data_IF_494875076309
#
_entry.id   IF_494875076309
#
_cell.length_a   1.000
_cell.length_b   1.000
_cell.length_c   1.000
_cell.angle_alpha   90.00
_cell.angle_beta   90.00
_cell.angle_gamma   90.00
#
_symmetry.space_group_name_H-M   'P 1'
#
loop_
_entity.id
_entity.type
_entity.pdbx_description
1 polymer ?
#
# COMPACT_ATOMS: atom_id res chain seq x y z
N UNK A 1 11.16 -4.79 -13.05
CA UNK A 1 10.50 -5.36 -11.21
C UNK A 1 10.89 -6.41 -10.52
N UNK A 2 11.70 -5.85 -9.30
CA UNK A 2 12.10 -6.26 -8.52
C UNK A 2 11.56 -7.51 -7.59
N UNK A 3 11.98 -8.45 -7.51
CA UNK A 3 11.32 -9.95 -6.78
C UNK A 3 10.87 -9.56 -5.29
N UNK A 4 11.47 -8.46 -4.54
CA UNK A 4 10.77 -7.97 -3.66
C UNK A 4 8.89 -7.17 -3.74
N UNK A 5 9.24 -7.03 -4.60
CA UNK A 5 7.90 -6.10 -4.87
C UNK A 5 6.68 -7.87 -5.94
N UNK A 6 7.16 -8.43 -6.23
CA UNK A 6 6.68 -9.65 -7.10
C UNK A 6 6.28 -10.39 -5.32
N UNK A 7 7.35 -10.49 -4.98
CA UNK A 7 6.66 -11.61 -3.60
C UNK A 7 6.00 -10.50 -2.50
N UNK A 8 5.82 -9.36 -2.22
CA UNK A 8 4.46 -8.23 -1.57
C UNK A 8 3.42 -8.65 -2.45
N UNK A 9 2.87 -8.25 -3.87
CA UNK A 9 1.94 -8.80 -4.59
C UNK A 9 1.51 -10.11 -4.56
N UNK A 10 2.01 -10.69 -4.34
CA UNK A 10 1.93 -12.31 -4.18
C UNK A 10 1.23 -12.38 -2.74
N UNK A 11 1.73 -12.23 -1.53
CA UNK A 11 1.73 -12.54 -0.29
C UNK A 11 -0.27 -11.72 0.42
N UNK A 12 0.61 -10.23 -0.02
CA UNK A 12 -0.47 -8.92 0.47
C UNK A 12 -1.73 -8.65 -0.42
N UNK A 13 -1.77 -8.82 -1.80
CA UNK A 13 -2.46 -7.86 -2.68
C UNK A 13 -3.66 -9.00 -2.81
N UNK A 14 -4.94 -8.87 -2.64
CA UNK A 14 -6.49 -9.66 -2.70
C UNK A 14 -7.35 -8.65 -3.62
N UNK A 15 -7.81 -9.57 -4.80
CA UNK A 15 -8.79 -8.74 -5.15
C UNK A 15 -10.25 -9.33 -5.23
N UNK A 16 -10.80 -8.50 -4.83
CA UNK A 16 -12.37 -9.26 -4.91
C UNK A 16 -13.40 -8.00 -6.00
N UNK A 17 -14.30 -8.37 -6.26
CA UNK A 17 -15.14 -7.73 -6.93
C UNK A 17 -14.47 -6.37 -7.93
N UNK A 18 -13.35 -6.87 -8.54
CA UNK A 18 -12.73 -5.71 -9.60
C UNK A 18 -11.81 -4.99 -8.88
N UNK A 19 -11.83 -4.71 -7.52
CA UNK A 19 -10.73 -4.36 -6.62
C UNK A 19 -9.71 -4.86 -6.07
N UNK A 20 -8.61 -4.02 -5.88
CA UNK A 20 -7.55 -4.75 -4.90
C UNK A 20 -7.46 -4.00 -3.28
N UNK A 21 -6.66 -5.07 -3.08
CA UNK A 21 -6.86 -4.76 -1.66
C UNK A 21 -5.37 -5.24 -0.82
N UNK A 22 -4.96 -4.11 0.02
CA UNK A 22 -3.48 -4.72 0.72
C UNK A 22 -4.20 -5.17 2.34
N UNK A 23 -3.76 -6.35 2.53
CA UNK A 23 -4.24 -7.03 3.58
C UNK A 23 -3.17 -7.82 5.22
N UNK A 24 -2.31 -6.08 4.92
CA UNK A 24 -1.37 -6.26 5.85
C UNK A 24 -1.87 -5.35 7.31
N UNK A 25 -1.41 -5.70 8.28
CA UNK A 25 -1.95 -5.07 9.49
C UNK A 25 -0.54 -4.17 10.08
N UNK A 26 -0.68 -2.64 10.40
CA UNK A 26 0.20 -1.56 10.17
C UNK A 26 0.52 -1.66 11.56
N UNK A 27 0.65 -2.63 12.75
CA UNK A 27 1.04 -3.15 13.71
C UNK A 27 2.24 -4.14 13.87
N UNK A 28 2.20 -4.69 12.28
CA UNK A 28 2.77 -5.64 12.23
C UNK A 28 4.10 -5.30 11.19
N UNK A 29 5.52 -5.16 11.66
CA UNK A 29 6.77 -4.28 11.03
C UNK A 29 6.87 -5.26 9.87
N UNK A 30 6.31 -6.28 9.13
CA UNK A 30 6.89 -7.13 7.74
C UNK A 30 5.62 -6.48 6.85
N UNK A 31 4.45 -6.44 7.53
CA UNK A 31 3.37 -5.85 6.78
C UNK A 31 3.21 -3.92 6.60
N UNK A 32 3.88 -3.65 7.57
CA UNK A 32 4.27 -2.02 7.21
C UNK A 32 5.50 -1.88 5.85
N UNK A 33 6.84 -2.92 6.09
CA UNK A 33 7.65 -2.75 5.07
C UNK A 33 7.18 -3.23 3.81
N UNK A 34 6.15 -4.17 3.59
CA UNK A 34 5.86 -4.78 2.19
C UNK A 34 4.53 -3.04 1.74
N UNK A 35 3.96 -2.47 2.67
CA UNK A 35 3.30 -1.89 1.99
C UNK A 35 4.16 -0.20 1.60
N UNK A 36 5.76 0.22 2.66
CA UNK A 36 6.84 0.90 2.04
C UNK A 36 7.77 0.39 0.54
N UNK A 37 7.57 -0.91 0.31
CA UNK A 37 7.95 -1.64 -0.94
C UNK A 37 7.42 -1.12 -1.92
N UNK A 38 5.80 -1.36 -1.47
CA UNK A 38 4.64 -1.39 -2.74
C UNK A 38 5.12 0.43 -3.03
N UNK A 39 5.27 1.51 -1.85
CA UNK A 39 4.60 2.83 -2.57
C UNK A 39 6.02 3.02 -2.93
N UNK A 40 7.20 2.90 -2.43
CA UNK A 40 8.71 2.79 -3.43
C UNK A 40 8.84 2.59 -4.81
N UNK A 41 8.06 1.70 -5.01
CA UNK A 41 7.81 0.51 -6.51
C UNK A 41 6.90 1.47 -7.63
N UNK A 42 5.90 2.44 -6.55
CA UNK A 42 4.28 3.10 -7.47
C UNK A 42 4.83 4.32 -8.46
N UNK A 43 4.74 4.39 -9.52
CA UNK A 43 4.59 5.24 -9.97
C UNK A 43 3.82 6.36 -9.92
N UNK A 44 2.84 6.51 -9.13
CA UNK A 44 1.92 7.28 -9.34
C UNK A 44 1.38 7.61 -7.92
N UNK A 45 2.56 7.38 -6.69
CA UNK A 45 2.52 7.73 -5.28
C UNK A 45 2.21 9.36 -5.38
N UNK A 46 1.76 9.68 -4.33
CA UNK A 46 1.25 10.78 -3.96
C UNK A 46 0.67 10.86 -2.10
N UNK A 47 1.93 11.46 -1.44
CA UNK A 47 1.11 12.08 -0.14
C UNK A 47 0.08 12.36 -0.01
N UNK A 48 -0.98 11.86 1.20
CA UNK A 48 -1.87 12.60 1.40
C UNK A 48 -1.81 14.12 2.25
N UNK A 49 -2.94 14.95 2.52
CA UNK A 49 -2.62 16.03 3.45
C UNK A 49 -2.01 15.37 4.46
N UNK A 50 -1.05 16.68 5.33
CA UNK A 50 -0.38 15.89 6.90
C UNK A 50 -1.16 15.66 7.69
N UNK A 51 -2.48 16.10 7.50
CA UNK A 51 -3.31 15.87 9.11
C UNK A 51 -4.13 14.14 8.61
N UNK A 52 -4.41 13.61 7.52
CA UNK A 52 -4.42 12.61 7.03
C UNK A 52 -3.37 11.81 6.90
N UNK A 53 -1.91 11.78 7.46
CA UNK A 53 -1.12 11.18 6.99
C UNK A 53 -1.25 10.05 8.08
N UNK A 54 -0.94 8.69 8.12
CA UNK A 54 -1.05 7.76 9.53
C UNK A 54 0.49 7.57 9.35
N UNK A 55 1.58 7.98 9.19
CA UNK A 55 2.84 7.76 9.63
C UNK A 55 3.39 9.18 9.27
N UNK A 56 3.86 9.86 10.65
CA UNK A 56 5.30 11.00 9.93
C UNK A 56 6.31 10.70 9.36
N UNK A 57 6.24 11.37 8.34
CA UNK A 57 7.57 11.55 7.30
C UNK A 57 8.06 9.91 6.80
N UNK A 58 6.91 9.11 6.78
CA UNK A 58 6.92 7.94 6.05
C UNK A 58 6.53 7.51 4.65
N UNK A 59 7.03 7.13 3.84
CA UNK A 59 7.06 6.61 2.45
C UNK A 59 6.50 5.40 2.55
N UNK A 60 5.06 5.18 2.62
CA UNK A 60 4.21 4.13 2.91
C UNK A 60 2.42 4.29 2.24
N UNK A 61 1.89 3.10 1.52
CA UNK A 61 1.17 3.42 0.81
C UNK A 61 -0.27 3.47 1.95
N UNK A 62 -0.06 3.53 3.41
CA UNK A 62 -1.01 3.95 4.33
C UNK A 62 -0.97 5.61 4.68
N UNK A 63 0.17 6.14 3.92
CA UNK A 63 0.03 7.79 3.47
C UNK A 63 -0.27 7.94 1.85
N UNK A 64 -0.65 7.42 1.07
CA UNK A 64 -1.30 7.43 -0.31
C UNK A 64 -2.69 7.88 0.03
N UNK A 65 -2.26 8.97 -1.08
CA UNK A 65 -3.74 9.74 -0.72
C UNK A 65 -4.72 9.07 -2.07
N UNK A 66 -4.60 7.89 -2.66
CA UNK A 66 -5.45 6.77 -3.66
C UNK A 66 -5.69 5.81 -2.29
N UNK A 67 -5.09 5.37 -1.37
CA UNK A 67 -5.90 4.52 -0.18
C UNK A 67 -7.26 4.61 0.31
N UNK A 68 -8.32 3.73 0.19
CA UNK A 68 -9.17 3.53 0.77
C UNK A 68 -9.55 2.33 1.97
N UNK A 69 -9.40 3.26 2.91
CA UNK A 69 -9.49 2.06 4.39
C UNK A 69 -10.50 1.25 4.21
N UNK A 70 -10.62 0.00 4.66
CA UNK A 70 -10.93 -0.93 4.83
C UNK A 70 -10.87 -1.65 6.55
N UNK A 71 -12.00 -2.72 6.97
CA UNK A 71 -12.02 -3.45 7.83
C UNK A 71 -10.53 -3.84 8.34
N UNK A 72 -9.83 -4.69 7.05
CA UNK A 72 -8.38 -5.32 7.41
C UNK A 72 -7.48 -4.21 6.50
N UNK A 73 -7.01 -3.70 6.31
CA UNK A 73 -5.57 -2.68 5.74
C UNK A 73 -6.50 -2.02 5.01
N UNK A 74 -6.20 -2.00 3.49
CA UNK A 74 -6.66 -0.82 2.24
C UNK A 74 -7.07 -1.28 1.09
N UNK A 75 -7.68 -0.64 0.14
CA UNK A 75 -7.69 -0.45 -1.33
C UNK A 75 -7.11 0.73 -1.95
N UNK A 76 -6.40 0.45 -3.32
CA UNK A 76 -5.57 1.31 -3.74
C UNK A 76 -6.71 1.85 -4.76
N UNK A 77 -6.94 2.76 -5.40
CA UNK A 77 -8.07 3.51 -6.26
C UNK A 77 -7.35 3.44 -7.62
N UNK A 78 -5.81 3.33 -7.35
CA UNK A 78 -4.97 3.10 -8.58
C UNK A 78 -4.49 1.46 -9.19
N UNK A 79 -5.30 1.13 -8.03
CA UNK A 79 -5.01 -0.20 -8.29
C UNK A 79 -3.47 -0.98 -7.81
N UNK A 80 -2.54 -0.59 -7.13
CA UNK A 80 -1.01 -0.95 -6.75
C UNK A 80 -0.62 -1.21 -8.56
N UNK A 81 -0.19 0.06 -8.99
CA UNK A 81 0.90 -0.06 -10.16
C UNK A 81 1.94 0.12 -9.54
N UNK A 82 2.67 -0.51 -10.36
CA UNK A 82 4.21 -0.60 -9.92
C UNK A 82 5.09 -1.15 -11.16
N UNK A 83 6.08 -0.36 -10.99
CA UNK A 83 7.36 -0.19 -12.19
C UNK A 83 8.45 -1.07 -12.01
#
# INVERSE_FOLDING_TARGET
MDNSVRDVLSKYIREKDGTKYFTGDSNVRDDLSAAEILAKACPVYQDDVEEESFLEDALTCYNCRFRRWARSGFSCYKGFPVS
#
